data_IF_012048780845
#
_entry.id   IF_012048780845
#
_cell.length_a   1.000
_cell.length_b   1.000
_cell.length_c   1.000
_cell.angle_alpha   90.00
_cell.angle_beta   90.00
_cell.angle_gamma   90.00
#
_symmetry.space_group_name_H-M   'P 1'
#
loop_
_entity.id
_entity.type
_entity.pdbx_description
1 polymer ?
#
# COMPACT_ATOMS: atom_id res chain seq x y z
N UNK A 1 31.34 7.85 17.74
CA UNK A 1 31.84 7.24 16.24
C UNK A 1 30.79 5.97 15.91
N UNK A 2 30.16 5.92 14.99
CA UNK A 2 29.70 5.06 14.39
C UNK A 2 29.98 3.70 13.63
N UNK A 3 31.50 3.63 13.51
CA UNK A 3 32.29 2.77 13.31
C UNK A 3 32.24 2.59 11.75
N UNK A 4 32.04 3.20 11.18
CA UNK A 4 31.48 3.28 9.37
C UNK A 4 32.82 2.70 8.42
N UNK A 5 34.47 3.22 9.12
CA UNK A 5 35.41 3.14 8.01
C UNK A 5 35.81 2.02 7.71
N UNK A 6 36.38 2.22 6.43
CA UNK A 6 36.42 0.70 5.72
C UNK A 6 37.84 1.44 4.89
N UNK A 7 38.50 0.22 4.26
CA UNK A 7 39.85 0.41 3.62
C UNK A 7 39.87 -0.52 2.59
N UNK A 8 38.88 -1.33 1.92
CA UNK A 8 38.77 -1.94 0.67
C UNK A 8 37.03 -1.90 0.72
N UNK A 9 36.99 -1.85 -0.62
CA UNK A 9 35.47 -2.29 -1.51
C UNK A 9 35.31 -3.79 -0.88
N UNK A 10 35.69 -4.89 -1.03
CA UNK A 10 34.84 -5.62 -0.15
C UNK A 10 34.56 -5.33 1.94
N UNK A 11 34.97 -4.93 2.49
CA UNK A 11 34.61 -4.34 3.87
C UNK A 11 33.52 -3.55 3.28
N UNK A 12 33.89 -2.43 2.63
CA UNK A 12 32.53 -2.02 2.16
C UNK A 12 31.24 -2.28 1.77
N UNK A 13 31.12 -3.34 0.69
CA UNK A 13 29.95 -4.11 0.66
C UNK A 13 30.01 -5.22 1.89
N UNK A 14 30.59 -5.60 2.87
CA UNK A 14 30.27 -6.21 3.74
C UNK A 14 29.29 -5.31 5.27
N UNK A 15 29.78 -4.44 4.80
CA UNK A 15 29.37 -3.53 6.00
C UNK A 15 27.81 -2.73 5.29
N UNK A 16 27.60 -2.66 4.04
CA UNK A 16 26.54 -2.44 3.37
C UNK A 16 25.88 -3.49 3.34
N UNK A 17 25.86 -4.64 3.25
CA UNK A 17 25.16 -5.88 3.71
C UNK A 17 25.05 -6.16 4.70
N UNK A 18 25.90 -5.67 6.02
CA UNK A 18 25.69 -5.37 7.22
C UNK A 18 24.19 -5.21 7.69
N UNK A 19 24.04 -3.95 7.00
CA UNK A 19 23.17 -2.87 7.14
C UNK A 19 22.14 -3.51 7.02
N UNK A 20 20.67 -3.24 7.88
CA UNK A 20 19.58 -4.24 8.49
C UNK A 20 18.65 -3.66 6.88
N UNK A 21 18.26 -5.09 6.11
CA UNK A 21 17.34 -4.23 5.53
C UNK A 21 15.75 -3.60 5.73
N UNK A 22 15.39 -2.44 5.60
CA UNK A 22 14.34 -1.64 5.87
C UNK A 22 13.19 -2.36 5.77
N UNK A 23 13.07 -3.84 5.24
CA UNK A 23 11.35 -4.68 5.38
C UNK A 23 11.77 -5.80 5.53
N UNK A 24 13.21 -6.16 6.21
CA UNK A 24 13.29 -7.38 6.52
C UNK A 24 14.06 -8.32 5.07
N UNK A 25 13.42 -9.83 5.19
CA UNK A 25 13.92 -10.85 4.25
C UNK A 25 12.85 -10.72 2.80
N UNK A 26 13.24 -10.91 1.80
CA UNK A 26 12.23 -11.59 0.65
C UNK A 26 11.97 -13.43 0.90
N UNK A 27 10.50 -12.87 0.57
CA UNK A 27 9.99 -14.19 1.35
C UNK A 27 9.19 -14.37 -0.36
N UNK A 28 9.51 -15.86 -1.02
CA UNK A 28 8.48 -16.22 -2.04
C UNK A 28 7.44 -17.24 -1.77
N UNK A 29 6.38 -16.92 -2.50
CA UNK A 29 5.13 -18.12 -1.98
C UNK A 29 4.86 -18.44 -3.30
N UNK A 30 3.70 -19.14 -3.78
CA UNK A 30 3.58 -19.58 -5.20
C UNK A 30 2.09 -19.78 -4.98
N UNK A 31 1.04 -19.16 -5.58
CA UNK A 31 -0.53 -19.08 -5.30
C UNK A 31 -0.99 -19.95 -6.35
N UNK A 32 -1.80 -20.22 -5.98
CA UNK A 32 -2.76 -21.89 -6.84
C UNK A 32 -3.98 -21.81 -6.25
N UNK A 33 -5.22 -21.71 -7.39
CA UNK A 33 -6.47 -22.03 -7.11
C UNK A 33 -7.34 -23.20 -7.08
N UNK A 34 -8.00 -23.61 -6.29
CA UNK A 34 -8.42 -25.30 -6.31
C UNK A 34 -8.92 -25.39 -7.49
N UNK A 35 -9.56 -24.49 -8.79
CA UNK A 35 -10.15 -24.61 -9.88
C UNK A 35 -9.18 -24.97 -10.95
N UNK A 36 -7.83 -24.54 -10.45
CA UNK A 36 -6.41 -24.84 -11.45
C UNK A 36 -5.36 -24.67 -10.33
N UNK A 37 -5.00 -26.34 -10.05
CA UNK A 37 -4.21 -26.17 -9.40
C UNK A 37 -2.58 -26.50 -9.93
N UNK A 38 -2.40 -26.85 -10.86
CA UNK A 38 -1.52 -26.55 -11.74
C UNK A 38 -0.90 -25.50 -12.70
N UNK A 39 -1.63 -23.94 -12.74
CA UNK A 39 -1.52 -22.92 -12.66
C UNK A 39 -1.00 -22.21 -11.64
N UNK A 40 0.42 -21.94 -11.45
CA UNK A 40 0.85 -20.92 -10.38
C UNK A 40 1.70 -19.78 -10.80
N UNK A 41 1.38 -19.10 -9.70
CA UNK A 41 2.01 -17.20 -9.63
C UNK A 41 2.78 -17.29 -8.64
N UNK A 42 3.46 -16.67 -9.19
CA UNK A 42 5.15 -16.27 -8.23
C UNK A 42 4.56 -15.20 -7.85
N UNK A 43 4.28 -14.73 -6.00
CA UNK A 43 4.70 -13.45 -5.30
C UNK A 43 6.10 -13.72 -4.65
N UNK A 44 6.89 -12.61 -4.56
CA UNK A 44 7.91 -12.02 -4.13
C UNK A 44 7.37 -11.09 -3.21
N UNK A 45 7.93 -11.34 -2.12
CA UNK A 45 7.29 -10.24 -1.00
C UNK A 45 8.00 -9.82 0.34
N UNK A 46 8.07 -8.82 1.13
CA UNK A 46 8.44 -8.87 2.28
C UNK A 46 7.49 -8.38 3.65
N UNK A 47 7.88 -8.52 4.62
CA UNK A 47 6.59 -8.15 5.60
C UNK A 47 6.49 -6.90 5.80
N UNK A 48 4.99 -6.37 5.66
CA UNK A 48 5.17 -5.15 5.89
C UNK A 48 4.94 -4.25 7.15
N UNK A 49 4.77 -5.03 7.85
CA UNK A 49 5.26 -4.38 9.45
C UNK A 49 6.42 -4.42 9.72
N UNK A 50 7.73 -5.06 9.01
CA UNK A 50 8.81 -4.52 9.24
C UNK A 50 9.13 -3.05 8.52
N UNK A 51 8.84 -3.28 7.16
CA UNK A 51 8.69 -1.67 5.98
C UNK A 51 7.83 -0.84 6.85
N UNK A 52 6.48 -0.69 8.01
CA UNK A 52 6.57 0.60 8.62
C UNK A 52 7.26 0.36 10.09
N UNK A 53 7.70 -0.86 10.60
CA UNK A 53 8.60 -0.38 11.68
C UNK A 53 9.80 -0.03 11.42
N UNK A 54 10.60 0.06 10.18
CA UNK A 54 11.80 0.79 9.74
C UNK A 54 11.45 2.17 9.15
N UNK A 55 10.01 2.47 8.83
CA UNK A 55 10.29 3.88 8.70
C UNK A 55 9.89 4.63 9.68
N UNK A 56 9.00 4.75 10.59
CA UNK A 56 8.67 4.43 12.47
C UNK A 56 10.09 5.02 13.01
N UNK A 57 10.92 3.93 13.01
CA UNK A 57 11.93 4.41 13.52
C UNK A 57 13.27 5.11 13.28
N UNK A 58 13.17 5.54 11.88
CA UNK A 58 13.96 6.29 11.11
C UNK A 58 13.86 7.24 11.83
N UNK A 59 15.44 7.43 12.21
CA UNK A 59 15.87 8.82 12.70
C UNK A 59 15.96 10.42 11.66
N UNK A 60 16.01 9.59 10.47
CA UNK A 60 16.34 10.98 9.58
C UNK A 60 14.41 11.49 9.58
N UNK A 61 13.59 10.73 9.85
CA UNK A 61 12.22 11.30 10.34
C UNK A 61 11.68 11.72 11.49
N UNK A 62 12.53 12.27 12.38
CA UNK A 62 12.57 12.45 13.84
C UNK A 62 11.66 13.50 14.17
N UNK A 63 12.21 14.87 13.40
CA UNK A 63 11.61 16.15 13.24
C UNK A 63 10.38 16.12 12.31
N UNK A 64 9.95 15.40 11.92
CA UNK A 64 8.91 15.78 11.07
C UNK A 64 7.83 14.26 10.97
N UNK A 65 7.86 13.19 11.60
CA UNK A 65 7.12 11.94 11.67
C UNK A 65 5.77 12.70 12.50
N UNK A 66 4.81 12.63 11.94
CA UNK A 66 3.23 12.87 12.89
C UNK A 66 2.89 11.91 13.61
N UNK A 67 2.38 12.18 14.96
CA UNK A 67 1.75 11.13 15.90
C UNK A 67 0.57 10.53 16.20
N UNK A 68 0.18 12.22 15.87
CA UNK A 68 -1.07 12.44 16.11
C UNK A 68 -1.96 12.94 15.29
N UNK A 69 -3.71 13.28 14.85
CA UNK A 69 -4.27 13.56 14.39
C UNK A 69 -4.30 14.97 14.75
N UNK A 70 -4.93 16.32 13.82
CA UNK A 70 -4.47 17.77 14.10
C UNK A 70 -5.44 17.92 13.22
N UNK A 71 -6.57 19.07 13.98
CA UNK A 71 -7.24 20.02 13.26
C UNK A 71 -7.39 21.49 12.72
N UNK A 72 -6.49 21.86 11.99
CA UNK A 72 -6.11 22.50 11.15
C UNK A 72 -7.21 23.68 10.65
N UNK A 73 -7.88 24.97 11.25
CA UNK A 73 -8.92 25.58 10.58
C UNK A 73 -8.29 26.88 9.65
N UNK A 74 -9.39 27.45 9.11
CA UNK A 74 -9.00 28.56 8.01
C UNK A 74 -8.57 29.93 9.05
N UNK A 75 -9.12 29.95 10.05
CA UNK A 75 -8.95 30.88 10.68
C UNK A 75 -9.29 30.99 12.51
N UNK A 76 -9.49 31.90 13.28
CA UNK A 76 -10.02 31.93 14.92
C UNK A 76 -11.33 31.33 15.04
N UNK A 77 -12.36 31.37 13.92
CA UNK A 77 -13.95 31.23 14.18
C UNK A 77 -14.02 29.64 14.17
N UNK A 78 -12.87 29.07 13.51
CA UNK A 78 -13.43 27.26 13.17
C UNK A 78 -14.36 27.15 12.87
N UNK A 79 -14.97 27.47 11.90
CA UNK A 79 -15.98 27.44 11.16
C UNK A 79 -15.35 26.32 9.89
N UNK A 80 -14.24 26.90 8.99
CA UNK A 80 -13.88 25.82 8.07
C UNK A 80 -12.40 25.70 8.02
N UNK A 81 -12.83 23.81 7.88
CA UNK A 81 -11.49 22.97 8.23
C UNK A 81 -10.82 23.00 6.99
N UNK A 82 -9.26 22.81 6.94
CA UNK A 82 -8.20 23.04 6.17
C UNK A 82 -7.68 21.73 5.83
N UNK A 83 -7.80 20.76 5.02
CA UNK A 83 -7.62 19.28 5.16
C UNK A 83 -6.17 19.10 3.82
N UNK A 84 -4.92 19.43 4.52
CA UNK A 84 -3.65 18.81 3.39
C UNK A 84 -2.95 17.95 3.48
N UNK A 85 -2.56 17.31 5.05
CA UNK A 85 -1.81 16.13 4.93
C UNK A 85 -2.69 14.89 5.92
N UNK A 86 -1.90 14.14 5.80
CA UNK A 86 -3.30 12.90 6.25
C UNK A 86 -3.85 12.85 8.21
N UNK A 87 -2.37 13.09 8.82
CA UNK A 87 -2.86 13.67 9.98
C UNK A 87 -4.35 15.34 10.11
N UNK A 88 -4.26 16.14 9.06
CA UNK A 88 -5.39 16.67 9.07
C UNK A 88 -6.93 15.98 8.67
N UNK A 89 -6.86 14.84 7.97
CA UNK A 89 -8.13 14.56 7.64
C UNK A 89 -8.87 13.89 8.33
N UNK A 90 -10.37 13.73 8.38
CA UNK A 90 -11.28 13.45 9.04
C UNK A 90 -10.94 11.99 9.83
N UNK A 91 -10.85 11.16 8.73
CA UNK A 91 -10.19 9.47 8.45
C UNK A 91 -9.38 9.40 10.01
N UNK A 92 -8.47 9.89 9.92
CA UNK A 92 -7.44 9.43 10.89
C UNK A 92 -8.06 10.46 12.58
N UNK A 93 -9.07 10.96 12.39
CA UNK A 93 -9.04 11.46 14.10
C UNK A 93 -10.48 10.68 14.34
N UNK A 94 -11.28 10.38 13.44
CA UNK A 94 -12.59 9.38 13.47
C UNK A 94 -11.66 7.87 13.96
N UNK A 95 -11.28 7.47 13.31
CA UNK A 95 -10.36 5.95 13.80
C UNK A 95 -9.25 6.00 15.10
N UNK A 96 -8.66 7.63 15.33
CA UNK A 96 -8.01 7.69 16.43
C UNK A 96 -8.65 7.63 17.63
N UNK A 97 -9.91 8.02 17.26
CA UNK A 97 -11.36 8.33 18.61
C UNK A 97 -11.29 6.81 19.18
N UNK A 98 -11.61 5.78 18.01
CA UNK A 98 -11.75 4.20 18.45
C UNK A 98 -10.76 3.47 18.77
N UNK A 99 -9.90 3.96 19.16
CA UNK A 99 -8.49 3.47 19.98
C UNK A 99 -8.23 3.78 21.35
N UNK A 100 -7.42 3.13 21.89
CA UNK A 100 -7.28 2.94 23.35
C UNK A 100 -6.60 3.92 23.67
N UNK A 101 -6.20 4.90 24.88
CA UNK A 101 -5.38 5.53 24.92
C UNK A 101 -3.86 5.36 25.05
N UNK A 102 -3.15 6.12 24.49
CA UNK A 102 -1.68 6.13 24.11
C UNK A 102 -1.38 5.37 23.01
N UNK A 103 -2.72 4.74 22.18
CA UNK A 103 -2.29 4.41 20.94
C UNK A 103 -2.45 5.32 19.96
N UNK A 104 -1.54 4.87 18.76
CA UNK A 104 -1.15 5.83 17.41
C UNK A 104 -1.24 5.17 16.27
N UNK A 105 -2.37 5.80 15.18
CA UNK A 105 -2.20 5.16 13.79
C UNK A 105 -0.97 5.37 13.11
N UNK A 106 -0.29 3.93 12.38
CA UNK A 106 0.66 4.15 11.26
C UNK A 106 -0.08 4.40 10.26
N UNK A 107 -0.43 5.31 9.38
CA UNK A 107 -0.93 5.36 8.60
C UNK A 107 -0.51 4.36 6.97
N UNK A 108 -0.75 3.62 6.41
CA UNK A 108 -0.22 2.85 5.55
C UNK A 108 -0.51 3.65 4.22
N UNK A 109 -0.03 4.57 3.30
CA UNK A 109 -0.35 4.31 2.01
C UNK A 109 0.51 3.33 0.90
N UNK A 110 -0.15 2.04 0.38
CA UNK A 110 0.38 1.36 -0.74
C UNK A 110 0.50 2.14 -2.31
N UNK A 111 1.36 2.03 -2.96
CA UNK A 111 1.39 2.10 -4.27
C UNK A 111 1.95 1.15 -5.34
N UNK A 112 1.45 0.78 -6.39
CA UNK A 112 1.58 -0.23 -6.64
C UNK A 112 1.56 0.47 -8.61
N UNK A 113 2.41 0.04 -9.46
CA UNK A 113 2.81 0.63 -10.56
C UNK A 113 3.67 -0.15 -11.84
N UNK A 114 2.81 -0.67 -12.45
CA UNK A 114 2.67 -1.93 -12.99
C UNK A 114 4.28 -1.84 -14.33
N UNK A 115 5.27 -1.82 -14.02
CA UNK A 115 6.71 -1.62 -14.93
C UNK A 115 7.01 -2.27 -15.89
N UNK A 116 7.45 -2.00 -17.50
CA UNK A 116 8.53 -2.75 -18.39
C UNK A 116 9.59 -2.89 -18.24
N UNK A 117 10.25 -4.00 -17.67
CA UNK A 117 11.46 -4.14 -17.35
C UNK A 117 11.82 -3.97 -18.56
N UNK A 118 11.75 -4.62 -19.61
CA UNK A 118 12.65 -4.16 -21.43
C UNK A 118 11.61 -4.22 -22.25
N UNK A 119 11.86 -3.38 -23.01
CA UNK A 119 11.50 -2.97 -24.60
C UNK A 119 12.00 -4.36 -25.85
N UNK A 120 12.87 -4.34 -25.42
CA UNK A 120 14.04 -4.90 -26.67
C UNK A 120 14.05 -6.72 -26.76
N UNK A 121 14.06 -7.00 -25.37
CA UNK A 121 14.48 -8.41 -25.20
C UNK A 121 13.61 -9.30 -24.34
N UNK A 122 12.61 -10.06 -24.60
CA UNK A 122 12.48 -10.81 -23.82
C UNK A 122 10.43 -10.27 -22.55
N UNK A 123 10.60 -9.27 -23.30
CA UNK A 123 9.03 -8.86 -22.43
C UNK A 123 8.78 -8.79 -21.25
N UNK A 124 9.72 -8.75 -20.18
CA UNK A 124 10.11 -8.98 -18.94
C UNK A 124 9.03 -7.77 -17.87
N UNK A 125 7.98 -8.02 -17.33
CA UNK A 125 7.40 -6.69 -16.86
C UNK A 125 7.08 -6.86 -15.25
N UNK A 126 7.49 -5.71 -14.35
CA UNK A 126 7.86 -6.31 -12.74
C UNK A 126 6.14 -5.11 -12.48
N UNK A 127 5.64 -5.78 -11.20
CA UNK A 127 4.54 -5.47 -10.75
C UNK A 127 4.87 -4.47 -9.28
N UNK A 128 5.77 -3.93 -9.02
CA UNK A 128 6.08 -3.50 -7.39
C UNK A 128 4.97 -3.09 -6.74
N UNK A 129 5.02 -3.31 -5.70
CA UNK A 129 4.25 -3.02 -4.53
C UNK A 129 5.00 -1.89 -3.84
N UNK A 130 4.94 -0.95 -3.41
CA UNK A 130 5.54 0.20 -2.63
C UNK A 130 4.68 0.48 -0.93
N UNK A 131 5.03 0.60 -0.11
CA UNK A 131 4.84 1.25 1.20
C UNK A 131 5.42 2.36 1.89
N UNK A 132 4.79 3.33 1.79
CA UNK A 132 4.98 4.54 3.14
C UNK A 132 4.19 4.72 4.27
N UNK A 133 4.64 6.05 4.65
CA UNK A 133 3.21 6.53 5.62
C UNK A 133 2.61 7.82 5.64
N UNK A 134 1.71 8.03 5.53
CA UNK A 134 0.98 9.12 6.35
C UNK A 134 1.42 9.72 7.21
N UNK A 135 1.97 9.62 7.95
CA UNK A 135 2.26 9.94 8.99
C UNK A 135 4.31 11.35 8.79
N UNK A 136 4.20 10.59 7.53
CA UNK A 136 5.60 11.49 6.97
C UNK A 136 5.06 12.74 5.94
N UNK A 137 5.16 13.73 6.31
CA UNK A 137 4.73 14.88 5.27
C UNK A 137 5.00 14.57 3.41
N UNK A 138 4.07 15.19 3.05
CA UNK A 138 4.05 14.66 2.06
C UNK A 138 5.21 14.57 0.84
N UNK A 139 5.73 16.20 0.95
CA UNK A 139 7.09 16.67 0.66
C UNK A 139 8.44 15.44 0.88
N UNK A 140 8.38 15.50 1.88
CA UNK A 140 9.36 14.44 2.40
C UNK A 140 9.03 12.75 1.53
N UNK A 141 7.67 12.45 1.65
CA UNK A 141 7.17 11.46 0.66
C UNK A 141 7.62 11.31 -0.82
N UNK A 142 8.13 12.83 -1.33
CA UNK A 142 8.10 13.25 -3.11
C UNK A 142 9.60 13.13 -2.91
N UNK A 143 10.68 12.85 -2.30
CA UNK A 143 11.88 13.12 -1.80
C UNK A 143 12.89 12.34 -1.62
N UNK A 144 13.19 11.27 -3.20
CA UNK A 144 13.63 10.29 -3.21
C UNK A 144 15.08 9.93 -2.48
N UNK A 145 15.52 10.92 -2.35
CA UNK A 145 17.49 11.19 -1.54
C UNK A 145 16.52 10.68 0.09
N UNK A 146 15.76 11.11 0.76
CA UNK A 146 15.50 10.79 2.16
C UNK A 146 14.37 9.04 2.04
N UNK A 147 15.07 8.40 0.52
CA UNK A 147 13.95 7.23 1.36
C UNK A 147 12.54 7.18 1.51
N UNK A 148 12.06 7.92 1.43
CA UNK A 148 10.60 7.66 2.34
C UNK A 148 9.20 6.30 1.95
N UNK A 149 9.91 5.66 1.06
CA UNK A 149 9.07 4.37 0.11
C UNK A 149 9.44 3.18 0.34
N UNK A 150 9.00 2.36 0.66
CA UNK A 150 9.49 0.98 0.82
C UNK A 150 8.95 -0.16 -0.39
N UNK A 151 9.88 -0.89 -1.05
CA UNK A 151 9.21 -2.08 -2.03
C UNK A 151 8.84 -3.30 -0.87
N UNK A 152 7.65 -3.42 -0.82
CA UNK A 152 7.51 -4.70 0.06
C UNK A 152 7.21 -6.00 -0.82
N UNK A 153 6.93 -5.56 -2.21
CA UNK A 153 6.68 -6.69 -2.91
C UNK A 153 6.23 -6.38 -4.53
N UNK A 154 6.77 -7.96 -5.33
CA UNK A 154 6.48 -7.99 -6.57
C UNK A 154 5.17 -8.75 -6.64
N UNK A 155 3.42 -8.04 -7.57
CA UNK A 155 2.95 -8.77 -7.85
C UNK A 155 2.77 -9.47 -8.87
N UNK A 156 2.06 -10.77 -8.93
CA UNK A 156 2.23 -11.87 -10.31
C UNK A 156 1.86 -10.89 -11.59
N UNK A 157 3.03 -11.06 -12.44
CA UNK A 157 2.67 -10.24 -13.78
C UNK A 157 2.58 -11.25 -14.80
N UNK A 158 2.67 -12.53 -14.58
CA UNK A 158 2.25 -14.04 -15.56
C UNK A 158 1.49 -13.62 -16.04
N UNK A 159 1.03 -13.64 -17.35
CA UNK A 159 -0.07 -13.67 -18.01
C UNK A 159 -1.05 -14.67 -17.52
N UNK A 160 -2.32 -14.89 -17.38
CA UNK A 160 -3.25 -16.00 -16.84
C UNK A 160 -3.22 -16.38 -18.59
N UNK A 161 -3.39 -17.41 -19.17
CA UNK A 161 -3.19 -17.79 -20.48
C UNK A 161 -4.76 -17.28 -20.99
N UNK A 162 -4.54 -16.38 -21.87
CA UNK A 162 -5.92 -16.01 -22.70
C UNK A 162 -6.49 -16.26 -23.69
N UNK A 163 -5.50 -18.12 -24.17
CA UNK A 163 -5.78 -18.62 -25.29
C UNK A 163 -7.04 -19.71 -25.35
N UNK A 164 -7.62 -19.83 -24.42
CA UNK A 164 -8.56 -20.75 -23.67
C UNK A 164 -9.67 -19.90 -22.91
N UNK A 165 -9.56 -18.90 -22.70
CA UNK A 165 -10.36 -18.03 -21.56
C UNK A 165 -11.41 -17.64 -22.78
N UNK A 166 -12.77 -16.84 -22.63
CA UNK A 166 -13.59 -15.72 -22.75
C UNK A 166 -12.72 -14.82 -22.20
N UNK A 167 -12.61 -13.39 -22.92
CA UNK A 167 -12.41 -12.09 -21.61
C UNK A 167 -12.89 -11.48 -20.61
N UNK A 168 -14.26 -12.10 -20.53
CA UNK A 168 -14.90 -11.41 -18.77
C UNK A 168 -13.89 -12.62 -18.04
N UNK A 169 -13.83 -13.95 -18.09
CA UNK A 169 -13.11 -15.13 -17.16
C UNK A 169 -11.57 -15.08 -17.18
N UNK A 170 -11.17 -14.21 -18.04
CA UNK A 170 -9.39 -14.07 -18.29
C UNK A 170 -9.47 -12.92 -17.17
N UNK A 171 -10.35 -11.69 -16.85
CA UNK A 171 -10.19 -10.28 -16.35
C UNK A 171 -10.78 -11.21 -14.73
N UNK A 172 -11.35 -11.71 -14.73
CA UNK A 172 -12.23 -11.89 -13.37
C UNK A 172 -10.86 -13.16 -12.59
N UNK A 173 -10.01 -13.59 -13.45
CA UNK A 173 -9.18 -14.61 -12.53
C UNK A 173 -7.67 -13.36 -12.58
N UNK A 174 -7.60 -12.60 -13.41
CA UNK A 174 -6.41 -11.87 -13.19
C UNK A 174 -6.86 -10.58 -12.29
N UNK A 175 -8.14 -10.14 -11.81
CA UNK A 175 -8.47 -9.79 -10.60
C UNK A 175 -8.32 -10.77 -9.77
N UNK A 176 -8.40 -11.69 -9.40
CA UNK A 176 -8.56 -12.77 -8.27
C UNK A 176 -7.09 -12.99 -8.08
N UNK A 177 -6.35 -13.33 -9.01
CA UNK A 177 -4.64 -13.37 -8.97
C UNK A 177 -3.91 -12.10 -8.27
N UNK A 178 -4.18 -10.84 -8.27
CA UNK A 178 -4.20 -9.28 -7.55
C UNK A 178 -4.68 -9.87 -6.37
N UNK A 179 -5.50 -9.76 -5.97
CA UNK A 179 -6.51 -9.87 -4.76
C UNK A 179 -5.99 -10.73 -3.68
N UNK A 180 -5.70 -11.98 -4.04
CA UNK A 180 -5.32 -12.92 -3.61
C UNK A 180 -3.61 -12.41 -3.02
N UNK A 181 -3.20 -12.17 -3.49
CA UNK A 181 -1.28 -11.81 -3.72
C UNK A 181 -1.34 -10.30 -2.57
N UNK A 182 -2.43 -9.88 -2.62
CA UNK A 182 -2.37 -8.59 -2.28
C UNK A 182 -2.70 -8.99 -0.72
N UNK A 183 -3.97 -10.03 -0.44
CA UNK A 183 -4.32 -10.57 0.94
C UNK A 183 -3.14 -11.22 1.88
N UNK A 184 -2.58 -11.97 1.14
CA UNK A 184 -1.25 -12.44 1.32
C UNK A 184 -0.37 -11.72 2.18
N UNK A 185 0.07 -10.71 1.19
CA UNK A 185 1.17 -9.97 1.61
C UNK A 185 0.60 -8.55 3.00
N UNK A 186 -0.40 -8.45 2.60
CA UNK A 186 -1.18 -7.52 3.89
C UNK A 186 -1.46 -8.58 4.94
N UNK A 187 -1.48 -9.68 5.19
CA UNK A 187 -2.03 -10.64 6.34
C UNK A 187 -1.37 -9.99 7.65
N UNK A 188 -0.14 -10.08 8.00
CA UNK A 188 0.20 -9.48 9.21
C UNK A 188 0.41 -8.21 9.37
N UNK A 189 0.58 -7.02 8.03
CA UNK A 189 -0.43 -5.72 8.56
C UNK A 189 -1.84 -5.64 9.12
N UNK A 190 -2.75 -6.79 8.70
CA UNK A 190 -4.32 -6.38 8.84
C UNK A 190 -4.54 -7.20 10.21
N UNK A 191 -3.60 -8.14 10.92
CA UNK A 191 -3.05 -8.62 11.95
C UNK A 191 -2.87 -7.63 13.00
N UNK A 192 -1.95 -6.83 12.47
CA UNK A 192 -1.18 -5.92 13.38
C UNK A 192 -1.88 -4.64 13.69
N UNK A 193 -2.55 -4.09 12.14
CA UNK A 193 -3.84 -3.08 12.74
C UNK A 193 -4.94 -3.56 13.35
N UNK A 194 -5.07 -4.55 13.87
CA UNK A 194 -6.87 -4.95 14.81
C UNK A 194 -6.03 -4.93 16.09
N UNK A 195 -4.53 -5.28 16.94
CA UNK A 195 -4.25 -5.82 17.95
C UNK A 195 -3.24 -4.20 18.36
N UNK A 196 -2.83 -3.31 17.57
CA UNK A 196 -1.49 -2.69 17.75
C UNK A 196 -0.60 -3.59 18.20
N UNK A 197 0.79 -2.89 17.98
CA UNK A 197 2.37 -3.71 18.25
C UNK A 197 3.05 -2.47 18.48
N UNK A 198 4.03 -2.90 19.76
CA UNK A 198 5.01 -1.56 20.22
C UNK A 198 5.79 -1.26 19.59
N UNK A 199 6.28 -0.42 19.03
CA UNK A 199 7.12 0.65 17.97
C UNK A 199 7.79 1.53 18.47
N UNK A 200 9.40 1.39 18.54
CA UNK A 200 10.17 2.10 19.06
C UNK A 200 10.27 3.61 17.83
N UNK A 201 9.71 4.97 18.19
CA UNK A 201 9.55 6.06 17.32
C UNK A 201 10.85 6.56 16.93
N UNK A 202 11.08 7.42 15.73
CA UNK A 202 12.32 7.78 15.60
C UNK A 202 12.91 9.27 16.46
N UNK A 203 12.23 9.18 17.74
CA UNK A 203 12.41 9.97 18.94
C UNK A 203 12.34 9.42 20.11
N UNK A 204 13.19 8.36 19.51
CA UNK A 204 13.01 7.15 20.91
C UNK A 204 12.03 6.28 21.97
N UNK A 205 10.44 7.18 21.78
CA UNK A 205 9.76 6.89 22.96
C UNK A 205 8.83 5.30 21.83
N UNK A 206 8.68 4.85 22.94
CA UNK A 206 8.03 3.03 22.51
C UNK A 206 6.59 3.54 22.37
N UNK A 207 5.42 3.25 21.25
CA UNK A 207 3.69 3.69 21.30
C UNK A 207 3.59 2.46 20.91
N UNK A 208 2.42 2.34 20.94
CA UNK A 208 1.38 1.21 20.84
C UNK A 208 1.00 1.53 19.49
N UNK A 209 1.27 0.93 18.20
CA UNK A 209 0.92 1.43 16.93
C UNK A 209 0.06 0.89 16.58
N UNK A 210 -0.97 1.03 15.78
CA UNK A 210 -1.97 0.53 14.31
C UNK A 210 -1.47 0.85 13.06
N UNK A 211 -1.07 -0.05 12.44
CA UNK A 211 -0.67 0.45 11.21
C UNK A 211 -1.76 -0.07 10.33
N UNK A 212 -2.92 0.72 9.82
CA UNK A 212 -3.36 0.80 8.91
C UNK A 212 -3.51 1.34 7.80
N UNK A 213 -4.57 0.59 6.49
CA UNK A 213 -4.03 0.86 5.32
C UNK A 213 -4.64 2.31 4.85
N UNK A 214 -5.09 3.29 5.23
CA UNK A 214 -5.27 4.53 4.77
C UNK A 214 -5.48 4.88 3.53
N UNK A 215 -5.05 4.57 2.13
CA UNK A 215 -4.82 5.11 0.66
C UNK A 215 -3.79 3.88 0.10
N UNK A 216 -4.53 3.62 -1.27
CA UNK A 216 -3.62 2.92 -2.23
C UNK A 216 -3.42 4.05 -3.40
N UNK A 217 -2.73 4.68 -3.98
CA UNK A 217 -2.23 5.12 -4.83
C UNK A 217 -1.79 4.48 -5.35
N UNK A 218 -2.64 4.88 -6.98
CA UNK A 218 -2.70 3.81 -8.23
C UNK A 218 -3.04 4.74 -9.80
N UNK A 219 -2.71 4.49 -10.89
CA UNK A 219 -3.49 5.35 -11.82
C UNK A 219 -4.78 4.37 -11.99
N UNK A 220 -5.63 5.04 -12.88
CA UNK A 220 -6.99 4.50 -13.64
C UNK A 220 -6.86 2.72 -13.85
N UNK A 221 -6.11 2.53 -14.75
CA UNK A 221 -6.39 0.70 -14.58
C UNK A 221 -6.46 0.18 -13.52
N UNK A 222 -4.95 0.80 -12.68
CA UNK A 222 -4.76 0.16 -11.33
C UNK A 222 -6.05 0.12 -10.25
N UNK A 223 -6.54 1.78 -10.50
CA UNK A 223 -7.91 1.74 -9.66
C UNK A 223 -8.81 0.73 -10.12
N UNK A 224 -9.02 0.45 -11.39
CA UNK A 224 -9.78 -0.37 -12.15
C UNK A 224 -9.51 -1.91 -11.20
N UNK A 225 -8.45 -2.19 -11.28
CA UNK A 225 -8.20 -3.47 -11.08
C UNK A 225 -8.38 -4.00 -9.50
N UNK A 226 -8.24 -2.66 -8.81
CA UNK A 226 -8.76 -2.52 -6.95
C UNK A 226 -9.77 -2.77 -7.25
N UNK A 227 -10.88 -2.17 -7.65
CA UNK A 227 -11.90 -1.83 -7.37
C UNK A 227 -12.77 -3.30 -8.16
N UNK A 228 -11.97 -4.10 -8.28
CA UNK A 228 -12.97 -4.99 -9.10
C UNK A 228 -13.63 -4.73 -10.77
N UNK A 229 -13.72 -3.30 -11.35
CA UNK A 229 -14.03 -2.45 -11.82
C UNK A 229 -13.74 -2.57 -13.91
N UNK A 230 -14.76 -2.40 -14.43
CA UNK A 230 -14.41 -2.62 -15.78
C UNK A 230 -13.39 -0.79 -16.13
N UNK A 231 -12.46 -1.09 -17.06
CA UNK A 231 -12.01 -0.17 -17.67
C UNK A 231 -13.04 0.88 -18.71
N UNK A 232 -13.26 2.00 -18.72
CA UNK A 232 -14.36 3.06 -18.73
C UNK A 232 -15.00 2.82 -17.90
N UNK A 233 -15.12 2.59 -16.43
CA UNK A 233 -16.38 2.70 -15.48
C UNK A 233 -15.63 3.13 -14.04
N UNK A 234 -16.43 3.92 -13.81
CA UNK A 234 -16.03 4.87 -12.46
C UNK A 234 -15.63 3.50 -11.55
N UNK A 235 -14.27 4.06 -10.76
CA UNK A 235 -14.05 2.80 -9.68
C UNK A 235 -14.28 3.07 -8.27
N UNK A 236 -14.75 4.56 -8.37
CA UNK A 236 -15.54 5.39 -7.13
C UNK A 236 -17.05 5.16 -6.85
N UNK A 237 -17.44 5.00 -8.17
CA UNK A 237 -19.14 5.37 -7.81
C UNK A 237 -19.90 3.65 -8.97
N UNK A 238 -21.05 3.49 -8.89
CA UNK A 238 -21.83 2.77 -9.94
C UNK A 238 -22.52 3.32 -10.82
N UNK A 239 -21.61 4.25 -11.46
CA UNK A 239 -22.51 5.36 -12.50
C UNK A 239 -22.35 4.53 -13.53
N UNK A 240 -23.23 4.38 -15.10
CA UNK A 240 -23.05 3.65 -16.24
C UNK A 240 -22.06 4.57 -16.56
N UNK A 241 -21.44 3.90 -17.85
CA UNK A 241 -20.27 4.08 -18.87
C UNK A 241 -21.10 5.13 -19.39
N UNK A 242 -22.31 5.58 -20.16
CA UNK A 242 -22.65 6.32 -20.63
C UNK A 242 -23.41 7.23 -19.82
N UNK A 243 -22.92 7.53 -18.85
CA UNK A 243 -23.47 8.73 -18.27
C UNK A 243 -22.34 9.23 -17.14
N UNK A 244 -21.38 8.74 -17.77
CA UNK A 244 -19.65 9.38 -16.96
C UNK A 244 -19.60 11.00 -17.22
N UNK A 245 -20.27 11.63 -18.14
CA UNK A 245 -19.66 12.96 -18.57
C UNK A 245 -20.93 13.86 -18.32
N UNK A 246 -22.17 12.87 -18.22
CA UNK A 246 -23.62 13.83 -17.73
C UNK A 246 -23.95 13.85 -15.81
N UNK A 247 -23.48 12.83 -15.14
CA UNK A 247 -24.26 12.99 -13.79
C UNK A 247 -23.01 13.43 -12.68
N UNK A 248 -24.34 14.14 -11.98
CA UNK A 248 -22.96 14.95 -10.87
C UNK A 248 -22.56 13.45 -9.53
N UNK A 249 -21.40 12.76 -9.66
CA UNK A 249 -20.93 12.07 -8.55
C UNK A 249 -21.27 12.10 -7.41
N UNK A 250 -22.19 13.10 -6.71
CA UNK A 250 -22.78 12.82 -5.61
C UNK A 250 -24.35 12.51 -5.63
N UNK A 251 -24.91 12.42 -6.66
CA UNK A 251 -26.29 11.75 -7.21
C UNK A 251 -25.78 9.93 -7.30
N UNK A 252 -24.34 9.71 -7.21
CA UNK A 252 -24.42 8.19 -7.82
C UNK A 252 -24.22 7.28 -6.17
N UNK A 253 -24.58 5.87 -6.51
CA UNK A 253 -24.22 4.92 -5.46
C UNK A 253 -22.81 4.67 -5.75
N UNK A 254 -22.09 5.26 -4.49
CA UNK A 254 -20.32 4.99 -4.21
C UNK A 254 -20.81 3.43 -4.33
N UNK A 255 -19.32 3.06 -4.35
CA UNK A 255 -18.87 1.45 -4.70
C UNK A 255 -18.20 1.23 -2.77
N UNK A 256 -18.84 -0.18 -1.94
CA UNK A 256 -18.24 0.18 -0.86
C UNK A 256 -17.64 -1.07 -1.38
N UNK A 257 -17.16 -1.46 0.35
CA UNK A 257 -16.42 -2.79 0.13
C UNK A 257 -16.93 -3.71 0.36
N UNK A 258 -18.32 -4.06 0.68
CA UNK A 258 -19.15 -5.61 1.00
C UNK A 258 -19.57 -5.34 -1.25
N UNK A 259 -19.88 -4.25 -1.46
CA UNK A 259 -19.85 -4.67 -3.33
C UNK A 259 -19.06 -5.17 -3.57
N UNK A 260 -17.47 -4.73 -3.31
CA UNK A 260 -16.59 -5.04 -3.84
C UNK A 260 -15.82 -6.62 -3.72
N UNK A 261 -15.84 -7.04 -2.45
CA UNK A 261 -16.29 -8.03 -1.75
C UNK A 261 -16.95 -9.13 -2.58
N UNK A 262 -18.65 -9.41 -2.86
CA UNK A 262 -19.55 -9.68 -3.64
C UNK A 262 -19.21 -9.48 -4.90
N UNK A 263 -18.40 -9.03 -5.60
CA UNK A 263 -17.74 -9.11 -6.70
C UNK A 263 -16.50 -9.81 -6.81
N UNK A 264 -15.81 -9.77 -6.05
CA UNK A 264 -14.42 -11.57 -6.00
C UNK A 264 -15.22 -12.58 -5.34
N UNK A 265 -16.18 -12.47 -4.74
CA UNK A 265 -17.26 -14.23 -4.20
C UNK A 265 -17.70 -14.50 -5.35
N UNK A 266 -18.54 -13.75 -6.38
CA UNK A 266 -18.99 -14.17 -7.52
C UNK A 266 -18.16 -14.48 -8.40
N UNK A 267 -16.60 -14.24 -9.16
CA UNK A 267 -16.21 -14.01 -9.50
C UNK A 267 -15.06 -15.32 -8.99
N UNK A 268 -15.95 -16.01 -8.86
CA UNK A 268 -15.18 -17.73 -8.49
C UNK A 268 -15.27 -18.47 -9.55
#
# INVERSE_FOLDING_TARGET
RLGLSYHNTRRLHQKIESIPSRAGIWKTILLSFPDNPEEKFTVRHRDPVEAVRSLWQDPTFAEHIVYLPEHVFTDETKQTRRFNEMWTGRWWGDLQDDLPDGATIAAVILASDKTLLTQFTGGKSAYPLYLTLGNIPKWIRHCPSMQPCILIGYLPVEKVSRRVLTEQVWRARTQRVFHEAMRHILKPLTEAGKKGIPMAGADGMVRHVYPIVAAHASDYQERCLVSCTKNTTCPNCQCPTHKLSSSDPRDMVPRTCEWTLQVIAEAK
#
